data_IF_565380972830
#
_entry.id   IF_565380972830
#
_cell.length_a   1.000
_cell.length_b   1.000
_cell.length_c   1.000
_cell.angle_alpha   90.00
_cell.angle_beta   90.00
_cell.angle_gamma   90.00
#
_symmetry.space_group_name_H-M   'P 1'
#
loop_
_entity.id
_entity.type
_entity.pdbx_description
1 polymer ?
#
# COMPACT_ATOMS: atom_id res chain seq x y z
N UNK A 1 -5.38 -7.60 -2.95
CA UNK A 1 -4.00 -7.55 -2.22
C UNK A 1 -3.94 -7.39 -0.46
N UNK A 2 -2.49 -7.67 -0.22
CA UNK A 2 -2.17 -8.25 0.89
C UNK A 2 -2.72 -6.97 2.54
N UNK A 3 -2.09 -5.77 2.09
CA UNK A 3 -2.84 -4.47 2.88
C UNK A 3 -4.13 -4.57 3.31
N UNK A 4 -5.35 -4.82 2.17
CA UNK A 4 -6.75 -5.14 2.57
C UNK A 4 -6.95 -6.06 3.63
N UNK A 5 -6.40 -7.25 3.41
CA UNK A 5 -6.59 -8.23 3.32
C UNK A 5 -6.31 -7.83 5.45
N UNK A 6 -4.98 -7.57 5.66
CA UNK A 6 -4.83 -7.30 6.98
C UNK A 6 -5.14 -6.03 7.22
N UNK A 7 -5.88 -5.29 6.73
CA UNK A 7 -6.65 -4.35 7.73
C UNK A 7 -8.26 -3.84 7.26
N UNK A 8 -9.22 -5.62 7.43
CA UNK A 8 -10.18 -5.49 6.98
C UNK A 8 -11.11 -5.79 6.04
N UNK A 9 -10.72 -6.18 4.95
CA UNK A 9 -11.00 -6.39 3.80
C UNK A 9 -11.40 -5.21 3.26
N UNK A 10 -11.94 -5.41 1.79
CA UNK A 10 -12.35 -4.38 1.09
C UNK A 10 -13.73 -3.73 1.38
N UNK A 11 -14.25 -4.28 2.30
CA UNK A 11 -15.27 -3.46 2.77
C UNK A 11 -14.98 -2.58 3.28
N UNK A 12 -13.82 -2.29 4.60
CA UNK A 12 -12.94 -1.88 5.75
C UNK A 12 -12.27 -0.43 5.33
N UNK A 13 -11.41 -1.42 4.21
CA UNK A 13 -9.91 -0.62 3.39
C UNK A 13 -9.57 -0.45 1.95
N UNK A 14 -9.45 0.58 1.31
CA UNK A 14 -8.91 0.62 0.27
C UNK A 14 -7.56 1.11 0.27
N UNK A 15 -6.37 0.04 0.00
CA UNK A 15 -4.80 1.27 -0.31
C UNK A 15 -5.28 2.27 -1.54
N UNK A 16 -4.02 3.23 -1.80
CA UNK A 16 -3.97 4.18 -2.61
C UNK A 16 -4.21 3.90 -4.15
N UNK A 17 -4.58 4.59 -4.93
CA UNK A 17 -4.69 4.57 -6.08
C UNK A 17 -3.60 3.69 -6.97
N UNK A 18 -2.53 4.50 -6.74
CA UNK A 18 -1.08 4.25 -6.98
C UNK A 18 -0.90 2.46 -7.27
N UNK A 19 -1.56 1.99 -5.85
CA UNK A 19 -1.40 0.69 -5.49
C UNK A 19 -1.88 -1.03 -7.08
N UNK A 20 -3.20 -0.13 -7.65
CA UNK A 20 -3.92 -0.75 -8.80
C UNK A 20 -3.18 -0.45 -10.04
N UNK A 21 -2.25 0.67 -10.18
CA UNK A 21 -1.42 0.83 -11.52
C UNK A 21 -0.69 -0.16 -11.59
N UNK A 22 -0.31 -0.29 -12.89
CA UNK A 22 0.64 -1.50 -13.39
C UNK A 22 1.91 -1.00 -12.79
N UNK A 23 2.54 -1.71 -12.10
CA UNK A 23 3.77 -1.50 -11.54
C UNK A 23 3.91 -0.66 -10.18
N UNK A 24 2.87 -0.42 -10.14
CA UNK A 24 2.55 0.76 -8.44
C UNK A 24 3.49 1.87 -8.68
N UNK A 25 4.26 2.43 -10.01
CA UNK A 25 5.30 2.99 -9.89
C UNK A 25 5.36 4.30 -8.78
N UNK A 26 4.15 5.23 -8.92
CA UNK A 26 3.87 6.07 -7.96
C UNK A 26 3.69 6.08 -6.17
N UNK A 27 3.82 4.55 -6.07
CA UNK A 27 3.88 4.37 -4.60
C UNK A 27 5.23 3.32 -4.29
N UNK A 28 6.44 3.54 -5.58
CA UNK A 28 7.37 2.75 -5.29
C UNK A 28 8.57 3.72 -4.22
N UNK A 29 8.73 3.44 -3.34
CA UNK A 29 10.07 3.90 -2.53
C UNK A 29 11.32 3.93 -2.85
N UNK A 30 11.55 2.56 -3.28
CA UNK A 30 12.59 2.31 -3.46
C UNK A 30 12.82 0.85 -4.13
N UNK A 31 14.14 0.91 -5.17
CA UNK A 31 14.52 -0.36 -5.61
C UNK A 31 15.84 -0.98 -5.28
N UNK A 32 16.03 -1.80 -4.92
CA UNK A 32 17.07 -2.84 -4.41
C UNK A 32 17.84 -4.34 -4.51
N UNK A 33 18.64 -4.71 -4.24
CA UNK A 33 19.18 -6.00 -4.23
C UNK A 33 18.01 -6.43 -3.81
N UNK A 34 17.43 -6.26 -2.60
CA UNK A 34 16.89 -7.06 -1.45
C UNK A 34 15.02 -7.25 -2.30
N UNK A 35 14.79 -6.05 -3.65
CA UNK A 35 13.77 -6.05 -4.18
C UNK A 35 12.75 -4.16 -3.61
N UNK A 36 11.80 -4.65 -3.95
CA UNK A 36 10.82 -3.16 -4.88
C UNK A 36 10.16 -3.02 -3.11
N UNK A 37 10.45 -1.73 -2.65
CA UNK A 37 9.88 -1.36 -1.21
C UNK A 37 8.92 -0.39 -1.65
N UNK A 38 7.60 -0.99 -1.53
CA UNK A 38 6.40 0.02 -1.64
C UNK A 38 6.01 0.59 -0.49
N UNK A 39 6.04 1.69 -0.26
CA UNK A 39 5.02 3.08 0.40
C UNK A 39 4.06 3.92 0.05
N UNK A 40 2.77 3.31 1.02
CA UNK A 40 1.14 3.87 0.50
C UNK A 40 0.32 3.88 1.90
N UNK A 41 -0.54 4.72 1.76
CA UNK A 41 -1.08 5.26 2.54
C UNK A 41 -2.44 4.61 2.09
N UNK A 42 -3.61 4.31 2.70
CA UNK A 42 -5.16 3.80 2.84
C UNK A 42 -6.12 3.98 3.76
N UNK A 43 -7.40 4.07 3.23
CA UNK A 43 -8.49 4.17 4.41
C UNK A 43 -9.72 3.65 3.74
N UNK A 44 -10.70 3.92 5.11
CA UNK A 44 -12.02 3.72 4.44
C UNK A 44 -12.53 3.55 2.77
N UNK A 45 -12.87 2.52 2.38
CA UNK A 45 -13.62 3.16 0.59
C UNK A 45 -14.36 4.23 0.30
N UNK A 46 -13.64 5.00 -0.53
CA UNK A 46 -14.30 6.32 -0.55
C UNK A 46 -12.65 7.21 0.13
N UNK A 47 -11.78 7.25 0.76
CA UNK A 47 -11.27 7.63 1.35
C UNK A 47 -10.32 9.13 0.59
N UNK A 48 -10.11 8.58 -0.33
CA UNK A 48 -9.08 9.36 -2.10
C UNK A 48 -9.97 10.25 -2.87
N UNK A 49 -11.18 10.34 -2.70
CA UNK A 49 -12.17 10.95 -3.25
C UNK A 49 -12.95 11.79 -2.30
N UNK A 50 -12.25 12.10 -0.89
CA UNK A 50 -12.83 12.99 -0.11
C UNK A 50 -12.28 14.35 -0.24
N UNK A 51 -12.95 15.40 0.03
CA UNK A 51 -11.92 16.93 -0.18
C UNK A 51 -11.94 17.29 1.39
N UNK A 52 -11.03 17.10 2.24
CA UNK A 52 -9.54 16.83 1.35
C UNK A 52 -9.82 15.04 1.59
N UNK A 53 -8.76 14.20 0.91
CA UNK A 53 -8.37 12.90 1.47
C UNK A 53 -8.15 12.46 2.71
N UNK A 54 -8.45 11.21 3.58
CA UNK A 54 -9.01 11.20 4.56
C UNK A 54 -8.60 9.85 5.25
N UNK A 55 -6.97 9.62 4.32
CA UNK A 55 -6.35 7.90 4.80
C UNK A 55 -6.15 7.72 6.46
N UNK A 56 -5.90 6.43 6.83
CA UNK A 56 -6.02 6.05 8.32
C UNK A 56 -5.12 5.52 8.42
N UNK A 57 -4.45 4.79 7.71
CA UNK A 57 -3.64 3.99 7.53
C UNK A 57 -2.15 3.79 6.37
N UNK A 58 -1.21 3.99 6.90
CA UNK A 58 0.21 4.17 5.91
C UNK A 58 0.85 2.58 6.31
N UNK A 59 1.07 1.89 5.23
CA UNK A 59 1.72 0.63 4.71
C UNK A 59 2.90 0.66 4.03
N UNK A 60 3.90 -0.44 4.48
CA UNK A 60 5.11 -0.44 3.94
C UNK A 60 5.60 -1.60 3.67
N UNK A 61 5.72 -2.12 2.06
CA UNK A 61 5.87 -3.43 2.01
C UNK A 61 6.90 -3.51 1.04
N UNK A 62 7.78 -4.74 1.17
CA UNK A 62 8.95 -5.53 0.39
C UNK A 62 8.50 -6.19 -0.15
N UNK A 63 8.82 -6.57 -1.71
CA UNK A 63 7.94 -7.30 -2.97
C UNK A 63 9.98 -7.69 -3.55
N UNK A 64 9.74 -9.62 -4.12
CA UNK A 64 10.35 -9.92 -4.32
C UNK A 64 10.81 -8.98 -5.12
N UNK A 65 12.62 -9.21 -6.09
CA UNK A 65 12.92 -8.17 -7.17
C UNK A 65 12.22 -9.25 -8.29
N UNK A 66 12.01 -10.44 -8.63
CA UNK A 66 10.82 -10.99 -9.70
C UNK A 66 8.99 -10.26 -9.96
N UNK A 67 8.79 -9.45 -8.56
CA UNK A 67 7.82 -9.03 -8.56
C UNK A 67 6.61 -9.57 -8.29
N UNK A 68 6.78 -10.99 -8.03
CA UNK A 68 5.99 -12.33 -7.76
C UNK A 68 5.17 -12.19 -6.21
N UNK A 69 6.06 -11.94 -5.29
CA UNK A 69 5.52 -12.24 -3.56
C UNK A 69 6.25 -11.35 -3.08
N UNK A 70 4.98 -11.25 -2.15
CA UNK A 70 5.54 -9.94 -0.55
C UNK A 70 6.35 -11.06 0.03
N UNK A 71 7.89 -10.07 0.32
CA UNK A 71 8.99 -10.90 1.28
C UNK A 71 8.54 -10.02 2.64
N UNK A 72 7.84 -8.87 2.84
CA UNK A 72 7.69 -8.38 4.09
C UNK A 72 6.56 -7.22 4.19
N UNK A 73 6.11 -6.99 5.28
CA UNK A 73 5.20 -6.05 5.92
C UNK A 73 5.74 -5.31 6.96
N UNK A 74 7.20 -4.53 6.45
CA UNK A 74 7.93 -3.76 7.45
C UNK A 74 7.21 -2.52 8.55
N UNK A 75 5.78 -1.87 7.76
CA UNK A 75 5.18 -1.54 8.62
C UNK A 75 3.58 -1.35 7.85
N UNK A 76 2.60 -1.27 8.55
CA UNK A 76 1.34 -1.17 8.57
C UNK A 76 0.25 -0.83 9.82
N UNK A 77 0.45 0.57 9.85
CA UNK A 77 -0.15 1.43 10.97
C UNK A 77 -0.61 2.64 10.62
N UNK A 78 -0.90 3.68 11.90
CA UNK A 78 -1.23 4.84 11.58
C UNK A 78 -0.42 5.96 11.16
N UNK A 79 -0.83 6.78 10.30
CA UNK A 79 -0.18 7.29 9.21
C UNK A 79 1.17 8.62 10.60
N UNK A 80 1.96 8.52 9.92
CA UNK A 80 3.26 9.47 10.33
C UNK A 80 3.57 10.70 9.85
#
# INVERSE_FOLDING_TARGET
MRAELLNGGLGQYRAASCMYETGAGSCLESISDQGFQFLFQGGAPGWQQQNPPNPTIETSVLVSRDGDRILEVSYNGTIR
#
